data_IF_735536556201
#
_entry.id   IF_735536556201
#
_cell.length_a   1.000
_cell.length_b   1.000
_cell.length_c   1.000
_cell.angle_alpha   90.00
_cell.angle_beta   90.00
_cell.angle_gamma   90.00
#
_symmetry.space_group_name_H-M   'P 1'
#
loop_
_entity.id
_entity.type
_entity.pdbx_description
1 polymer ?
#
# COMPACT_ATOMS: atom_id res chain seq x y z
N UNK A 1 -58.13 72.88 -6.90
CA UNK A 1 -58.68 71.56 -7.17
C UNK A 1 -57.90 70.59 -6.23
N UNK A 2 -57.96 70.13 -5.18
CA UNK A 2 -57.35 69.48 -4.04
C UNK A 2 -58.04 68.31 -4.32
N UNK A 3 -56.73 67.35 -4.37
CA UNK A 3 -56.53 65.66 -4.66
C UNK A 3 -56.66 65.00 -3.44
N UNK A 4 -57.66 64.87 -3.03
CA UNK A 4 -58.39 63.63 -1.90
C UNK A 4 -57.17 62.73 -2.22
N UNK A 5 -56.12 62.48 -1.21
CA UNK A 5 -55.37 61.58 -0.65
C UNK A 5 -55.66 60.54 0.62
N UNK A 6 -56.31 59.34 -0.03
CA UNK A 6 -56.47 57.92 0.51
C UNK A 6 -57.95 57.17 0.17
N UNK A 7 -57.55 55.91 0.45
CA UNK A 7 -57.44 55.29 1.48
C UNK A 7 -56.43 53.80 1.16
N UNK A 8 -55.45 53.69 0.36
CA UNK A 8 -54.63 52.86 -0.09
C UNK A 8 -53.79 52.10 1.33
N UNK A 9 -53.11 52.97 1.69
CA UNK A 9 -52.33 53.05 2.66
C UNK A 9 -52.83 52.23 3.86
N UNK A 10 -54.20 52.12 4.56
CA UNK A 10 -54.53 51.77 5.40
C UNK A 10 -54.62 49.99 5.57
N UNK A 11 -55.44 49.74 3.93
CA UNK A 11 -55.67 48.95 3.77
C UNK A 11 -54.47 47.64 3.88
N UNK A 12 -53.26 47.98 3.33
CA UNK A 12 -51.93 47.46 3.12
C UNK A 12 -51.51 47.29 4.19
N UNK A 13 -51.85 48.02 5.25
CA UNK A 13 -51.19 47.79 6.76
C UNK A 13 -51.69 47.07 7.40
N UNK A 14 -52.96 47.07 7.53
CA UNK A 14 -53.63 45.83 8.21
C UNK A 14 -53.49 44.48 7.48
N UNK A 15 -53.73 44.83 6.11
CA UNK A 15 -52.91 43.32 5.55
C UNK A 15 -51.73 42.48 6.34
N UNK A 16 -51.01 43.73 6.29
CA UNK A 16 -49.39 42.99 6.67
C UNK A 16 -49.60 43.10 8.01
N UNK A 17 -50.17 43.53 8.84
CA UNK A 17 -50.33 43.29 10.50
C UNK A 17 -51.09 41.82 10.43
N UNK A 18 -52.22 41.28 9.73
CA UNK A 18 -53.00 40.46 9.83
C UNK A 18 -51.98 39.28 9.33
N UNK A 19 -51.73 39.01 8.39
CA UNK A 19 -50.53 38.65 7.68
C UNK A 19 -49.37 38.27 9.21
N UNK A 20 -48.52 39.12 9.61
CA UNK A 20 -47.66 38.46 11.07
C UNK A 20 -48.23 38.34 11.27
N UNK A 21 -49.68 38.44 12.19
CA UNK A 21 -50.44 37.74 12.84
C UNK A 21 -50.46 36.32 12.78
N UNK A 22 -51.03 35.60 11.56
CA UNK A 22 -51.09 34.57 10.96
C UNK A 22 -49.75 33.49 11.21
N UNK A 23 -48.61 34.80 10.64
CA UNK A 23 -47.08 33.95 10.89
C UNK A 23 -46.75 34.03 12.25
N UNK A 24 -47.15 34.26 13.21
CA UNK A 24 -46.65 34.98 15.00
C UNK A 24 -47.56 33.06 15.06
N UNK A 25 -49.05 33.07 14.73
CA UNK A 25 -49.50 31.78 14.75
C UNK A 25 -49.22 30.44 14.98
N UNK A 26 -48.90 30.47 13.48
CA UNK A 26 -48.35 29.69 12.44
C UNK A 26 -47.01 28.79 13.47
N UNK A 27 -46.24 29.99 13.83
CA UNK A 27 -44.88 29.34 14.47
C UNK A 27 -45.07 28.98 15.76
N UNK A 28 -46.07 29.65 16.54
CA UNK A 28 -46.32 29.00 17.81
C UNK A 28 -47.16 27.82 17.83
N UNK A 29 -47.87 27.67 16.95
CA UNK A 29 -48.53 26.00 16.74
C UNK A 29 -47.84 25.16 16.30
N UNK A 30 -46.50 25.80 15.63
CA UNK A 30 -45.07 24.55 15.22
C UNK A 30 -44.46 24.30 16.71
N UNK A 31 -44.05 25.43 17.20
CA UNK A 31 -42.77 25.47 18.62
C UNK A 31 -43.95 24.26 20.22
N UNK A 32 -45.49 24.65 19.79
CA UNK A 32 -46.37 23.89 20.74
C UNK A 32 -46.30 22.56 20.00
N UNK A 33 -46.30 22.04 18.73
CA UNK A 33 -46.18 20.90 18.41
C UNK A 33 -44.62 20.12 18.68
N UNK A 34 -43.31 20.79 18.39
CA UNK A 34 -41.92 20.69 18.50
C UNK A 34 -41.92 20.02 19.99
N UNK A 35 -42.46 20.74 20.77
CA UNK A 35 -42.70 20.85 22.06
C UNK A 35 -43.48 19.41 22.29
N UNK A 36 -44.26 18.89 21.98
CA UNK A 36 -45.45 17.90 22.21
C UNK A 36 -44.71 16.78 21.75
N UNK A 37 -43.88 16.63 20.40
CA UNK A 37 -43.09 15.68 19.91
C UNK A 37 -42.11 15.25 21.14
N UNK A 38 -41.31 16.61 21.28
CA UNK A 38 -39.81 16.47 22.43
C UNK A 38 -40.68 15.28 23.45
N UNK A 39 -41.52 15.85 23.90
CA UNK A 39 -41.82 15.30 25.25
C UNK A 39 -42.47 13.51 25.14
N UNK A 40 -43.13 13.39 23.75
CA UNK A 40 -43.26 12.19 23.82
C UNK A 40 -42.04 11.53 23.17
N UNK A 41 -41.52 12.02 22.79
CA UNK A 41 -39.93 11.16 22.83
C UNK A 41 -39.26 10.81 24.06
N UNK A 42 -39.46 11.80 24.74
CA UNK A 42 -38.29 11.67 26.00
C UNK A 42 -39.03 10.79 26.85
N UNK A 43 -40.56 10.59 26.67
CA UNK A 43 -41.47 9.71 27.59
C UNK A 43 -41.39 8.38 27.21
N UNK A 44 -41.16 8.33 25.82
CA UNK A 44 -40.64 7.11 24.81
C UNK A 44 -39.72 6.19 25.16
N UNK A 45 -38.35 7.49 25.45
CA UNK A 45 -36.82 6.87 25.76
C UNK A 45 -37.22 6.47 27.40
N UNK A 46 -37.59 7.13 28.44
CA UNK A 46 -37.92 6.95 29.53
C UNK A 46 -38.56 5.74 29.84
N UNK A 47 -40.00 5.66 29.32
CA UNK A 47 -40.26 4.49 29.16
C UNK A 47 -39.85 2.74 28.35
N UNK A 48 -38.69 3.29 27.98
CA UNK A 48 -37.56 2.05 27.14
C UNK A 48 -36.88 1.48 28.66
N UNK A 49 -37.03 2.23 29.65
CA UNK A 49 -36.44 1.88 30.80
C UNK A 49 -34.79 1.87 30.86
N UNK A 50 -34.28 2.78 30.25
CA UNK A 50 -33.02 3.02 29.90
C UNK A 50 -32.77 3.68 31.07
N UNK A 51 -31.81 3.13 32.38
CA UNK A 51 -31.34 3.50 33.37
C UNK A 51 -32.17 3.30 34.44
N UNK A 52 -33.57 2.38 34.39
CA UNK A 52 -33.82 1.98 35.43
C UNK A 52 -33.46 0.44 36.11
N UNK A 53 -32.44 0.15 36.92
CA UNK A 53 -32.00 -1.05 37.11
C UNK A 53 -33.01 -1.93 37.29
N UNK A 54 -34.50 -2.24 37.26
CA UNK A 54 -35.46 -2.87 37.60
C UNK A 54 -35.97 -3.45 35.99
N UNK A 55 -35.94 -2.44 34.98
CA UNK A 55 -35.81 -2.75 33.26
C UNK A 55 -35.76 -4.00 32.62
N UNK A 56 -36.54 -4.47 31.83
CA UNK A 56 -36.32 -5.33 30.85
C UNK A 56 -34.95 -5.26 30.06
N UNK A 57 -34.61 -3.77 29.75
CA UNK A 57 -33.37 -3.94 28.73
C UNK A 57 -31.96 -3.68 30.42
N UNK A 58 -31.94 -3.36 31.60
CA UNK A 58 -31.02 -3.03 32.35
C UNK A 58 -31.04 -4.59 32.76
N UNK A 59 -31.98 -5.43 32.69
CA UNK A 59 -31.28 -7.09 32.87
C UNK A 59 -30.76 -7.51 31.59
N UNK A 60 -31.48 -7.07 30.82
CA UNK A 60 -30.88 -8.04 29.63
C UNK A 60 -29.34 -7.71 29.71
N UNK A 61 -28.74 -6.25 29.19
CA UNK A 61 -27.70 -5.87 29.57
C UNK A 61 -26.73 -6.42 30.84
N UNK A 62 -27.24 -6.58 31.81
CA UNK A 62 -26.54 -7.12 33.03
C UNK A 62 -26.28 -8.75 32.88
N UNK A 63 -27.75 -9.66 32.54
CA UNK A 63 -27.09 -10.78 31.57
C UNK A 63 -25.88 -11.11 30.68
N UNK A 64 -26.00 -9.96 29.81
CA UNK A 64 -25.01 -9.91 28.52
C UNK A 64 -23.77 -9.73 29.29
N UNK A 65 -23.29 -8.39 30.43
CA UNK A 65 -22.28 -8.56 30.72
C UNK A 65 -21.78 -9.68 31.57
N UNK A 66 -22.47 -9.86 32.82
CA UNK A 66 -22.57 -11.40 33.64
C UNK A 66 -21.86 -12.66 32.72
N UNK A 67 -22.60 -12.85 31.76
CA UNK A 67 -22.39 -14.38 31.14
C UNK A 67 -21.83 -14.26 29.61
N UNK A 68 -22.40 -13.05 28.79
CA UNK A 68 -22.19 -13.53 27.47
C UNK A 68 -20.24 -12.57 27.48
N UNK A 69 -19.93 -11.55 28.20
CA UNK A 69 -19.19 -10.90 27.97
C UNK A 69 -17.66 -11.79 28.39
N UNK A 70 -17.84 -12.16 29.40
CA UNK A 70 -16.69 -12.66 30.39
C UNK A 70 -16.05 -13.71 28.94
N UNK A 71 -17.20 -14.66 28.19
CA UNK A 71 -17.16 -15.79 27.25
C UNK A 71 -16.64 -15.40 26.12
N UNK A 72 -16.74 -14.15 25.71
CA UNK A 72 -16.27 -13.23 24.78
C UNK A 72 -14.96 -12.86 24.58
N UNK A 73 -14.77 -12.46 25.96
CA UNK A 73 -12.93 -12.17 26.29
C UNK A 73 -12.23 -13.42 26.12
N UNK A 74 -12.97 -14.55 26.88
CA UNK A 74 -12.16 -15.27 26.76
C UNK A 74 -11.74 -16.32 25.38
N UNK A 75 -12.57 -16.00 24.36
CA UNK A 75 -12.48 -16.75 23.23
C UNK A 75 -11.65 -15.20 22.66
N UNK A 76 -11.61 -14.02 22.73
CA UNK A 76 -10.54 -13.19 21.99
C UNK A 76 -8.96 -13.47 22.48
N UNK A 77 -8.87 -13.77 23.61
CA UNK A 77 -7.49 -14.07 24.87
C UNK A 77 -7.18 -15.10 23.70
N UNK A 78 -7.48 -16.38 23.95
CA UNK A 78 -7.55 -17.73 23.05
C UNK A 78 -7.11 -17.43 21.50
N UNK A 79 -7.85 -16.81 20.67
CA UNK A 79 -7.81 -15.78 19.30
C UNK A 79 -6.47 -15.07 19.43
N UNK A 80 -6.65 -14.66 20.17
CA UNK A 80 -5.24 -13.55 20.42
C UNK A 80 -3.73 -14.41 20.92
N UNK A 81 -3.48 -15.58 21.43
CA UNK A 81 -2.50 -16.47 21.56
C UNK A 81 -2.57 -16.83 20.14
N UNK A 82 -3.61 -17.70 19.42
CA UNK A 82 -3.53 -18.30 18.19
C UNK A 82 -3.01 -17.58 17.34
N UNK A 83 -3.02 -16.36 17.11
CA UNK A 83 -2.58 -15.16 16.50
C UNK A 83 -1.11 -15.15 16.42
N UNK A 84 -0.23 -15.11 17.65
CA UNK A 84 0.70 -14.77 18.21
C UNK A 84 1.46 -15.93 18.00
N UNK A 85 1.13 -17.05 17.70
CA UNK A 85 1.69 -17.89 17.45
C UNK A 85 1.86 -18.17 15.83
N UNK A 86 0.72 -18.09 15.58
CA UNK A 86 0.68 -17.87 13.95
C UNK A 86 2.01 -17.03 13.05
N UNK A 87 1.67 -15.85 13.81
CA UNK A 87 2.64 -15.02 13.55
C UNK A 87 3.86 -15.69 13.70
N UNK A 88 4.49 -16.33 14.71
CA UNK A 88 5.79 -16.64 15.07
C UNK A 88 6.83 -17.88 14.24
N UNK A 89 5.31 -18.85 13.99
CA UNK A 89 5.00 -19.71 13.13
C UNK A 89 6.21 -19.54 11.72
N UNK A 90 4.73 -18.26 10.89
CA UNK A 90 4.93 -17.55 9.93
C UNK A 90 6.10 -16.84 10.00
N UNK A 91 6.57 -16.41 10.33
CA UNK A 91 8.02 -15.74 10.38
C UNK A 91 9.27 -16.71 10.44
N UNK A 92 9.06 -17.57 11.53
CA UNK A 92 10.26 -18.67 11.52
C UNK A 92 9.85 -19.22 9.77
N UNK A 93 8.76 -19.48 9.87
CA UNK A 93 8.70 -20.52 7.96
C UNK A 93 9.19 -19.41 6.98
N UNK A 94 8.97 -18.12 6.89
CA UNK A 94 9.40 -17.03 6.03
C UNK A 94 11.22 -16.85 6.09
N UNK A 95 11.45 -16.75 7.19
CA UNK A 95 13.02 -16.61 7.50
C UNK A 95 13.63 -17.66 6.98
N UNK A 96 13.12 -19.09 7.20
CA UNK A 96 13.78 -20.42 6.56
C UNK A 96 13.71 -20.46 4.78
N UNK A 97 12.60 -19.67 4.13
CA UNK A 97 12.72 -19.92 2.95
C UNK A 97 13.40 -18.38 2.65
N UNK A 98 13.40 -17.83 3.37
CA UNK A 98 14.29 -16.43 3.03
C UNK A 98 16.01 -16.94 3.36
N UNK A 99 16.15 -17.63 3.93
CA UNK A 99 17.34 -18.31 3.88
C UNK A 99 17.97 -19.13 2.96
N UNK A 100 17.12 -20.11 2.46
CA UNK A 100 17.17 -20.87 1.44
C UNK A 100 17.46 -20.18 -0.06
N UNK A 101 16.59 -19.14 0.09
CA UNK A 101 16.66 -18.42 -1.03
C UNK A 101 17.79 -17.19 -1.40
N UNK A 102 18.42 -16.63 -0.03
CA UNK A 102 19.54 -16.33 0.13
C UNK A 102 20.73 -17.34 -0.30
N UNK A 103 20.34 -18.33 -0.07
CA UNK A 103 21.89 -19.20 0.13
C UNK A 103 21.69 -19.22 -1.84
N UNK A 104 20.38 -18.99 -2.79
CA UNK A 104 20.53 -19.74 -3.84
C UNK A 104 20.69 -18.20 -4.52
N UNK A 105 20.35 -16.80 -3.94
CA UNK A 105 20.34 -15.69 -4.42
C UNK A 105 21.73 -14.44 -4.33
N UNK A 106 21.88 -14.98 -3.14
CA UNK A 106 23.44 -14.36 -2.10
C UNK A 106 24.02 -15.14 -1.77
N UNK A 107 24.87 -16.38 -2.10
CA UNK A 107 25.76 -17.19 -1.36
C UNK A 107 27.04 -16.61 -0.52
N UNK A 108 27.05 -15.31 -1.05
CA UNK A 108 28.56 -14.31 0.15
C UNK A 108 27.48 -13.94 1.64
N UNK A 109 26.45 -13.92 1.83
CA UNK A 109 25.52 -14.04 3.46
C UNK A 109 26.03 -15.21 3.81
N UNK A 110 25.82 -16.35 3.16
CA UNK A 110 25.79 -17.46 3.86
C UNK A 110 27.56 -17.86 4.69
N UNK A 111 28.37 -17.02 3.74
CA UNK A 111 29.76 -17.46 4.09
C UNK A 111 30.21 -17.03 5.08
N UNK A 112 29.86 -15.02 5.10
CA UNK A 112 30.11 -14.55 6.65
C UNK A 112 29.45 -14.84 7.60
N UNK A 113 28.07 -15.45 7.83
CA UNK A 113 27.62 -15.74 8.64
C UNK A 113 28.56 -17.53 9.42
N UNK A 114 28.84 -17.98 8.77
CA UNK A 114 29.38 -19.24 9.35
C UNK A 114 31.30 -19.00 8.89
N UNK A 115 31.72 -17.97 10.38
CA UNK A 115 33.27 -17.85 10.35
C UNK A 115 34.17 -18.74 9.91
N UNK A 116 34.85 -18.67 8.51
CA UNK A 116 35.66 -19.31 8.15
C UNK A 116 35.67 -19.90 6.97
N UNK A 117 36.39 -19.42 6.07
CA UNK A 117 37.04 -18.96 4.92
C UNK A 117 36.81 -17.88 4.33
N UNK A 118 38.68 -17.21 4.51
CA UNK A 118 38.71 -16.16 3.23
C UNK A 118 38.42 -16.85 1.88
N UNK A 119 38.10 -17.29 0.84
CA UNK A 119 37.44 -17.56 -0.19
C UNK A 119 37.88 -16.18 -0.93
N UNK A 120 38.78 -15.73 -1.04
CA UNK A 120 39.35 -14.80 -1.63
C UNK A 120 38.51 -15.27 -3.51
N UNK A 121 37.17 -15.45 -3.93
CA UNK A 121 36.87 -15.38 -4.97
C UNK A 121 37.36 -14.43 -5.84
N UNK A 122 37.39 -14.79 -7.52
CA UNK A 122 37.28 -13.49 -8.11
C UNK A 122 36.67 -12.46 -8.23
N UNK A 123 36.95 -11.27 -7.13
CA UNK A 123 35.17 -10.37 -7.22
C UNK A 123 35.59 -10.11 -8.44
N UNK A 124 34.14 -10.27 -9.27
CA UNK A 124 33.92 -8.82 -10.25
C UNK A 124 33.89 -7.82 -9.62
N UNK A 125 34.81 -7.15 -10.34
CA UNK A 125 34.77 -5.65 -9.66
C UNK A 125 33.77 -4.61 -10.40
N UNK A 126 33.53 -5.29 -11.33
CA UNK A 126 32.31 -4.46 -12.35
C UNK A 126 30.76 -4.06 -11.45
N UNK A 127 31.52 -6.16 -11.00
CA UNK A 127 30.10 -6.33 -10.52
C UNK A 127 29.41 -5.57 -8.89
N UNK A 128 30.52 -4.99 -8.45
CA UNK A 128 30.69 -4.37 -7.15
C UNK A 128 30.28 -3.03 -7.22
N UNK A 129 30.77 -2.31 -8.15
CA UNK A 129 30.55 -1.52 -8.80
C UNK A 129 29.06 -1.08 -8.96
N UNK A 130 28.12 -2.44 -10.26
CA UNK A 130 26.94 -2.01 -10.26
C UNK A 130 26.09 -1.96 -8.59
N UNK A 131 26.44 -2.84 -8.28
CA UNK A 131 25.49 -3.02 -6.82
C UNK A 131 25.71 -1.60 -5.96
N UNK A 132 27.12 -1.05 -6.22
CA UNK A 132 27.37 0.74 -5.16
C UNK A 132 26.30 1.62 -5.59
N UNK A 133 26.30 1.23 -7.41
CA UNK A 133 25.70 1.99 -7.92
C UNK A 133 23.85 1.94 -7.83
N UNK A 134 23.46 0.79 -7.86
CA UNK A 134 22.21 0.67 -7.48
C UNK A 134 21.28 0.71 -6.01
N UNK A 135 22.62 0.62 -5.18
CA UNK A 135 22.12 1.27 -3.58
C UNK A 135 22.31 2.57 -3.49
N UNK A 136 22.83 3.38 -4.07
CA UNK A 136 22.95 5.21 -3.76
C UNK A 136 21.53 5.80 -4.05
N UNK A 137 21.86 6.95 -3.00
CA UNK A 137 19.77 7.50 -3.24
C UNK A 137 19.94 8.75 -4.58
N UNK A 138 20.58 8.23 -5.33
CA UNK A 138 21.12 9.34 -6.76
C UNK A 138 20.35 8.88 -7.49
N UNK A 139 19.43 9.37 -8.84
CA UNK A 139 18.59 8.45 -9.67
C UNK A 139 19.86 8.03 -11.06
N UNK A 140 20.87 9.54 -10.78
CA UNK A 140 21.94 9.37 -12.25
C UNK A 140 22.76 7.61 -11.39
N UNK A 141 22.80 7.55 -10.49
CA UNK A 141 23.26 6.06 -10.34
C UNK A 141 23.10 4.82 -10.60
N UNK A 142 21.54 5.22 -10.29
CA UNK A 142 20.68 4.00 -10.95
C UNK A 142 20.34 3.74 -12.43
N UNK A 143 20.78 4.52 -13.11
CA UNK A 143 20.42 4.62 -14.40
C UNK A 143 22.43 4.36 -14.89
N UNK A 144 23.34 4.33 -14.03
CA UNK A 144 24.53 4.19 -14.45
C UNK A 144 24.36 2.63 -13.79
N UNK A 145 23.72 1.88 -12.74
CA UNK A 145 24.07 0.58 -12.31
C UNK A 145 23.27 -0.13 -13.56
N UNK A 146 22.28 0.31 -14.52
CA UNK A 146 21.30 -0.79 -15.56
C UNK A 146 22.51 -0.32 -16.17
N UNK A 147 22.79 0.62 -16.79
CA UNK A 147 23.69 0.55 -17.99
C UNK A 147 24.97 -0.41 -18.07
N UNK A 148 25.89 -0.18 -17.16
CA UNK A 148 27.04 -1.11 -16.36
C UNK A 148 26.79 -2.46 -16.60
N UNK A 149 25.53 -2.94 -15.75
CA UNK A 149 25.39 -4.35 -15.61
C UNK A 149 25.00 -4.68 -17.41
N UNK A 150 24.20 -3.96 -18.22
CA UNK A 150 24.15 -4.19 -20.21
C UNK A 150 25.06 -4.14 -20.27
N UNK A 151 26.57 -3.63 -20.05
CA UNK A 151 27.86 -3.99 -20.79
C UNK A 151 28.47 -5.42 -20.48
N UNK A 152 27.90 -5.71 -18.81
CA UNK A 152 28.84 -6.85 -18.22
C UNK A 152 27.74 -7.54 -19.03
N UNK A 153 26.51 -7.59 -19.67
CA UNK A 153 25.64 -8.82 -20.32
C UNK A 153 26.49 -9.14 -21.65
N UNK A 154 26.64 -7.70 -22.02
CA UNK A 154 27.24 -8.05 -23.63
C UNK A 154 28.52 -8.61 -23.43
N UNK A 155 29.59 -8.21 -22.61
CA UNK A 155 31.08 -9.12 -22.48
C UNK A 155 30.49 -10.70 -22.52
N UNK A 156 29.24 -10.89 -21.76
CA UNK A 156 29.02 -12.15 -21.30
C UNK A 156 28.36 -12.66 -22.46
N UNK A 157 27.80 -12.36 -23.15
CA UNK A 157 26.95 -12.87 -24.79
C UNK A 157 28.49 -13.34 -25.47
N UNK A 158 29.12 -11.81 -25.87
CA UNK A 158 30.37 -12.77 -26.78
C UNK A 158 31.69 -13.65 -26.42
N UNK A 159 31.69 -13.49 -24.61
CA UNK A 159 32.62 -14.80 -24.36
C UNK A 159 31.31 -16.19 -24.44
N UNK A 160 30.57 -16.12 -24.24
CA UNK A 160 29.72 -17.46 -25.02
C UNK A 160 29.31 -17.85 -26.56
N UNK A 161 30.09 -16.85 -27.25
CA UNK A 161 29.93 -16.80 -28.76
C UNK A 161 28.99 -16.49 -29.35
N UNK A 162 28.08 -15.87 -28.93
CA UNK A 162 27.53 -15.22 -29.76
C UNK A 162 27.69 -13.72 -30.27
N UNK A 163 27.29 -13.63 -31.39
CA UNK A 163 27.42 -12.30 -32.45
C UNK A 163 26.46 -11.66 -32.82
N UNK A 164 26.41 -10.37 -32.51
CA UNK A 164 25.42 -9.43 -32.90
C UNK A 164 26.23 -7.99 -32.75
N UNK A 165 25.14 -7.34 -33.23
CA UNK A 165 25.43 -5.50 -33.50
C UNK A 165 25.27 -5.23 -32.45
N UNK A 166 24.46 -5.62 -31.63
CA UNK A 166 23.75 -5.59 -30.37
C UNK A 166 23.63 -6.19 -29.30
N UNK A 167 23.20 -6.73 -28.15
CA UNK A 167 22.85 -7.53 -27.06
C UNK A 167 21.58 -8.09 -27.52
N UNK A 168 20.66 -7.03 -27.76
CA UNK A 168 19.35 -7.72 -28.94
C UNK A 168 19.34 -8.01 -29.58
N UNK A 169 20.16 -8.03 -30.57
CA UNK A 169 20.47 -9.13 -31.63
C UNK A 169 21.57 -10.52 -31.36
N UNK A 170 22.51 -10.49 -30.02
CA UNK A 170 22.56 -11.63 -29.60
C UNK A 170 21.90 -12.50 -29.12
N UNK A 171 20.76 -11.67 -28.09
CA UNK A 171 19.74 -12.50 -27.08
C UNK A 171 18.77 -13.17 -28.52
N UNK A 172 18.47 -13.00 -29.31
CA UNK A 172 17.92 -13.43 -30.61
C UNK A 172 18.38 -14.61 -30.97
N UNK A 173 19.48 -15.33 -31.05
CA UNK A 173 20.33 -16.41 -31.48
C UNK A 173 20.95 -17.55 -30.27
N UNK A 174 20.42 -17.05 -28.97
CA UNK A 174 20.19 -17.43 -27.97
C UNK A 174 19.46 -19.00 -27.84
N UNK A 175 19.68 -20.04 -27.47
CA UNK A 175 19.17 -21.39 -27.56
C UNK A 175 18.76 -20.99 -26.47
N UNK A 176 16.96 -21.48 -25.27
CA UNK A 176 16.60 -21.83 -24.76
C UNK A 176 16.73 -22.45 -23.66
N UNK A 177 17.67 -23.86 -24.31
CA UNK A 177 18.17 -25.17 -23.32
C UNK A 177 19.18 -24.57 -22.86
N UNK A 178 20.24 -23.65 -23.53
CA UNK A 178 21.68 -23.47 -22.59
C UNK A 178 21.52 -21.89 -22.09
N UNK A 179 20.73 -21.36 -21.93
CA UNK A 179 20.98 -20.26 -21.67
C UNK A 179 19.48 -19.68 -20.70
N UNK A 180 18.93 -20.28 -19.49
CA UNK A 180 17.70 -20.49 -18.78
C UNK A 180 16.94 -18.86 -18.56
N UNK A 181 17.82 -17.57 -18.15
CA UNK A 181 17.54 -17.22 -17.94
C UNK A 181 17.43 -15.82 -19.09
N UNK A 182 17.39 -16.32 -20.36
CA UNK A 182 17.32 -15.59 -21.55
C UNK A 182 16.18 -14.18 -21.26
N UNK A 183 15.14 -15.04 -21.22
CA UNK A 183 13.80 -13.48 -20.26
C UNK A 183 14.27 -12.95 -19.83
N UNK A 184 15.55 -13.24 -18.77
CA UNK A 184 15.64 -12.28 -17.84
C UNK A 184 16.63 -11.06 -18.06
N UNK A 185 17.77 -11.86 -19.62
CA UNK A 185 18.19 -11.09 -20.39
C UNK A 185 17.20 -10.02 -20.81
N UNK A 186 16.76 -10.23 -21.38
CA UNK A 186 15.96 -9.59 -22.65
C UNK A 186 15.16 -8.28 -21.69
N UNK A 187 14.41 -8.71 -20.66
CA UNK A 187 13.80 -8.02 -19.78
C UNK A 187 14.53 -6.63 -19.11
N UNK A 188 15.84 -7.19 -18.91
CA UNK A 188 16.84 -6.11 -18.28
C UNK A 188 17.44 -5.62 -19.40
N UNK A 189 17.38 -5.87 -20.61
CA UNK A 189 18.34 -4.98 -21.97
C UNK A 189 16.86 -3.97 -22.19
N UNK A 190 15.57 -4.20 -22.19
CA UNK A 190 14.69 -3.19 -22.59
C UNK A 190 14.50 -2.52 -21.72
N UNK A 191 14.60 -2.36 -20.38
CA UNK A 191 14.76 -1.33 -19.43
C UNK A 191 15.79 -0.23 -20.14
N UNK A 192 17.52 -0.79 -19.96
CA UNK A 192 18.27 -0.56 -20.47
C UNK A 192 17.93 0.77 -21.45
N UNK A 193 17.94 -0.13 -22.66
CA UNK A 193 17.57 0.63 -24.22
C UNK A 193 16.34 1.97 -23.67
N UNK A 194 15.22 1.72 -22.82
CA UNK A 194 14.36 2.78 -22.78
C UNK A 194 15.39 3.73 -22.18
N UNK A 195 16.03 3.69 -21.36
CA UNK A 195 16.76 4.80 -20.51
C UNK A 195 17.95 5.03 -21.99
N UNK A 196 18.45 4.89 -22.60
CA UNK A 196 19.15 5.27 -24.02
C UNK A 196 18.12 5.94 -24.68
N UNK A 197 17.01 5.60 -24.91
CA UNK A 197 15.97 6.29 -25.92
C UNK A 197 15.25 7.52 -25.29
N UNK A 198 14.95 7.00 -23.66
CA UNK A 198 14.27 8.39 -23.16
C UNK A 198 15.26 9.11 -22.54
N UNK A 199 16.85 9.24 -22.22
CA UNK A 199 17.52 9.88 -21.48
C UNK A 199 17.46 10.17 -20.32
N UNK A 200 17.36 11.74 -20.03
CA UNK A 200 17.30 12.14 -18.89
C UNK A 200 15.82 12.18 -18.00
N UNK A 201 14.57 12.04 -18.90
CA UNK A 201 13.57 12.21 -19.25
C UNK A 201 12.74 10.62 -18.60
N UNK A 202 13.48 10.04 -18.79
CA UNK A 202 13.35 8.43 -18.08
C UNK A 202 13.40 8.40 -16.27
N UNK A 203 11.95 7.90 -15.50
CA UNK A 203 11.96 8.12 -14.47
C UNK A 203 12.35 7.07 -13.87
N UNK A 204 13.11 6.45 -13.88
CA UNK A 204 13.61 5.29 -13.21
C UNK A 204 13.60 5.62 -11.25
N UNK A 205 12.97 4.67 -10.43
CA UNK A 205 12.52 4.54 -9.36
C UNK A 205 13.76 3.58 -8.52
N UNK A 206 14.24 3.65 -7.36
CA UNK A 206 14.99 2.88 -6.29
C UNK A 206 14.55 1.21 -6.80
N UNK A 207 13.06 1.00 -6.59
CA UNK A 207 12.40 -0.22 -6.49
C UNK A 207 12.85 -1.05 -8.32
N UNK A 208 11.97 -0.03 -9.22
CA UNK A 208 12.92 -0.52 -10.39
C UNK A 208 14.06 -1.07 -10.83
N UNK A 209 14.75 0.04 -10.24
CA UNK A 209 16.31 -0.33 -10.38
C UNK A 209 17.13 -1.82 -9.89
N UNK A 210 16.40 -1.48 -8.51
CA UNK A 210 16.82 -3.03 -7.72
C UNK A 210 16.02 -4.31 -8.34
N UNK A 211 14.73 -4.37 -8.89
CA UNK A 211 14.25 -5.00 -9.96
C UNK A 211 14.52 -5.56 -11.05
N UNK A 212 15.41 -4.91 -11.89
CA UNK A 212 16.09 -5.08 -13.04
C UNK A 212 17.28 -5.57 -12.74
N UNK A 213 18.42 -4.69 -11.59
CA UNK A 213 19.42 -5.55 -11.46
C UNK A 213 19.21 -7.13 -10.99
N UNK A 214 18.82 -7.47 -10.14
CA UNK A 214 18.05 -9.01 -9.65
C UNK A 214 17.87 -9.57 -11.05
N UNK A 215 17.26 -9.25 -12.24
CA UNK A 215 17.29 -9.94 -13.38
C UNK A 215 18.91 -9.86 -14.15
N UNK A 216 19.72 -9.19 -14.30
CA UNK A 216 20.90 -9.36 -14.27
C UNK A 216 21.84 -9.98 -13.67
N UNK A 217 21.19 -10.14 -12.42
CA UNK A 217 21.79 -11.01 -11.20
C UNK A 217 22.04 -12.30 -11.69
N UNK A 218 20.33 -12.79 -12.10
CA UNK A 218 20.22 -13.90 -12.34
C UNK A 218 21.19 -14.84 -13.03
N UNK A 219 21.15 -13.70 -14.61
CA UNK A 219 22.16 -14.39 -15.48
C UNK A 219 23.24 -14.05 -15.54
N UNK A 220 23.72 -13.18 -14.63
CA UNK A 220 25.38 -13.54 -14.19
C UNK A 220 25.82 -15.07 -13.45
N UNK A 221 24.74 -14.95 -12.58
CA UNK A 221 25.24 -16.53 -11.65
C UNK A 221 24.63 -17.62 -12.45
N UNK A 222 24.01 -17.75 -13.21
CA UNK A 222 23.93 -18.82 -14.41
C UNK A 222 25.09 -19.14 -15.00
N UNK A 223 25.91 -18.27 -15.10
CA UNK A 223 27.16 -18.52 -15.70
C UNK A 223 28.42 -18.31 -14.90
N UNK A 224 28.48 -18.04 -13.78
CA UNK A 224 29.31 -18.22 -12.73
C UNK A 224 30.26 -16.75 -12.93
N UNK A 225 29.87 -15.40 -13.31
CA UNK A 225 30.23 -14.27 -13.87
C UNK A 225 30.38 -13.98 -12.18
N UNK A 226 29.50 -13.52 -11.75
CA UNK A 226 29.62 -13.57 -10.39
C UNK A 226 29.40 -14.46 -8.92
#
# INVERSE_FOLDING_TARGET
MAEERKPKQATAEYQTDKKTVEQIVSLLAGFLLLAALSNALLNFVENLGLGDPNSLWARLVEYFLEHIWPVWKLVAVIASILAFFGIIYNSWKLAGINAAENLIFNPHLGALATGGVEISEPKNKKWEQVIKYANSDNPSDWRQAVIEADVMLEELLHNLGYDGASVGEMLKSVDEKEFLTVEDAWQAHKVRNAIAHSGGDFELSERETKRVIGLFEKVFTEFEVI
#
